data_IF_963010402004
#
_entry.id   IF_963010402004
#
_cell.length_a   1.000
_cell.length_b   1.000
_cell.length_c   1.000
_cell.angle_alpha   90.00
_cell.angle_beta   90.00
_cell.angle_gamma   90.00
#
_symmetry.space_group_name_H-M   'P 1'
#
loop_
_entity.id
_entity.type
_entity.pdbx_description
1 polymer ?
#
# COMPACT_ATOMS: atom_id res chain seq x y z
N UNK A 1 11.62 -11.15 59.26
CA UNK A 1 10.40 -11.93 58.01
C UNK A 1 10.93 -11.11 56.91
N UNK A 2 11.48 -9.47 57.54
CA UNK A 2 11.59 -8.62 56.03
C UNK A 2 12.99 -8.75 54.52
N UNK A 3 14.31 -9.67 55.19
CA UNK A 3 14.84 -10.22 54.35
C UNK A 3 14.07 -11.02 53.22
N UNK A 4 13.36 -11.81 53.47
CA UNK A 4 12.79 -12.67 52.39
C UNK A 4 11.85 -12.49 51.41
N UNK A 5 10.93 -11.49 51.94
CA UNK A 5 10.50 -9.70 50.75
C UNK A 5 10.87 -9.25 49.79
N UNK A 6 12.20 -8.87 50.36
CA UNK A 6 13.03 -8.33 49.47
C UNK A 6 13.77 -9.02 48.62
N UNK A 7 14.21 -10.28 49.21
CA UNK A 7 14.55 -11.42 47.92
C UNK A 7 13.91 -11.64 47.11
N UNK A 8 12.62 -11.82 47.29
CA UNK A 8 11.39 -12.17 46.74
C UNK A 8 11.15 -10.92 45.48
N UNK A 9 11.09 -9.67 46.00
CA UNK A 9 10.70 -8.48 45.24
C UNK A 9 12.28 -8.21 44.43
N UNK A 10 13.32 -8.56 44.24
CA UNK A 10 14.48 -8.25 43.06
C UNK A 10 14.11 -9.71 42.41
N UNK A 11 14.46 -11.26 42.87
CA UNK A 11 13.93 -12.03 41.70
C UNK A 11 13.41 -11.94 40.81
N UNK A 12 11.96 -11.16 41.21
CA UNK A 12 10.87 -10.58 40.88
C UNK A 12 11.00 -9.52 39.34
N UNK A 13 11.78 -8.69 39.69
CA UNK A 13 12.17 -7.89 38.49
C UNK A 13 12.84 -8.20 38.43
N UNK A 14 13.93 -9.33 38.47
CA UNK A 14 14.96 -9.82 37.71
C UNK A 14 14.40 -10.32 36.63
N UNK A 15 13.10 -11.07 37.19
CA UNK A 15 12.39 -12.24 36.04
C UNK A 15 11.66 -11.48 35.05
N UNK A 16 10.91 -9.95 35.22
CA UNK A 16 10.86 -9.28 34.39
C UNK A 16 11.70 -8.67 33.47
N UNK A 17 13.11 -8.21 34.26
CA UNK A 17 14.03 -7.39 33.46
C UNK A 17 14.14 -8.76 32.47
N UNK A 18 14.50 -9.96 32.54
CA UNK A 18 15.00 -11.22 31.70
C UNK A 18 13.84 -11.72 30.69
N UNK A 19 12.42 -11.78 30.91
CA UNK A 19 11.55 -11.74 30.22
C UNK A 19 11.94 -11.42 28.82
N UNK A 20 12.65 -11.53 27.74
CA UNK A 20 12.72 -11.40 26.29
C UNK A 20 11.23 -10.64 26.31
N UNK A 21 11.40 -9.16 26.15
CA UNK A 21 9.90 -8.65 25.94
C UNK A 21 9.39 -9.37 24.72
N UNK A 22 8.17 -10.22 24.71
CA UNK A 22 7.99 -11.13 24.74
C UNK A 22 7.41 -10.74 23.16
N UNK A 23 8.62 -11.36 21.97
CA UNK A 23 8.02 -11.54 20.88
C UNK A 23 6.87 -11.48 20.35
N UNK A 24 6.06 -10.35 20.51
CA UNK A 24 4.70 -10.41 20.02
C UNK A 24 4.62 -10.36 18.30
N UNK A 25 4.57 -11.80 17.67
CA UNK A 25 3.82 -12.17 16.52
C UNK A 25 2.30 -11.64 16.66
N UNK A 26 2.58 -10.18 15.35
CA UNK A 26 1.60 -9.78 14.93
C UNK A 26 0.69 -10.56 13.91
N UNK A 27 -0.90 -11.12 13.89
CA UNK A 27 -1.07 -11.81 12.99
C UNK A 27 -1.36 -11.26 11.52
N UNK A 28 -0.89 -11.10 10.28
CA UNK A 28 -0.91 -9.57 9.75
C UNK A 28 -1.92 -10.47 8.31
N UNK A 29 -3.30 -10.18 8.20
CA UNK A 29 -3.54 -10.84 6.89
C UNK A 29 -3.18 -9.65 5.86
N UNK A 30 -3.06 -10.56 4.71
CA UNK A 30 -2.51 -9.61 2.91
C UNK A 30 -3.38 -9.83 2.37
N UNK A 31 -3.78 -8.80 1.62
CA UNK A 31 -4.29 -8.57 -0.19
C UNK A 31 -3.14 -8.22 -0.76
N UNK A 32 -2.83 -9.57 -1.49
CA UNK A 32 -1.55 -9.11 -2.78
C UNK A 32 -2.50 -8.36 -3.92
N UNK A 33 -0.91 -7.46 -4.44
CA UNK A 33 -1.30 -7.74 -5.96
C UNK A 33 -0.12 -8.07 -6.55
N UNK A 34 -0.77 -8.76 -7.82
CA UNK A 34 -0.01 -9.60 -8.55
C UNK A 34 1.36 -8.76 -9.04
N UNK A 35 1.72 -9.56 -10.27
CA UNK A 35 3.01 -9.00 -10.87
C UNK A 35 4.16 -8.29 -10.19
N UNK A 36 4.69 -7.19 -10.66
CA UNK A 36 5.80 -6.60 -10.01
C UNK A 36 5.89 -5.80 -8.47
N UNK A 37 4.00 -5.92 -8.10
CA UNK A 37 3.82 -5.79 -7.11
C UNK A 37 4.05 -6.50 -5.61
N UNK A 38 3.87 -7.74 -6.39
CA UNK A 38 3.94 -8.91 -5.45
C UNK A 38 5.65 -9.39 -5.12
N UNK A 39 6.24 -9.08 -6.24
CA UNK A 39 7.76 -9.06 -5.77
C UNK A 39 8.63 -8.53 -4.63
N UNK A 40 7.83 -7.15 -4.56
CA UNK A 40 8.29 -6.15 -3.90
C UNK A 40 7.48 -6.48 -2.09
N UNK A 41 6.29 -6.97 -2.53
CA UNK A 41 5.37 -7.61 -1.20
C UNK A 41 5.99 -8.89 -0.69
N UNK A 42 6.65 -9.50 -1.32
CA UNK A 42 7.47 -10.96 -0.56
C UNK A 42 8.42 -10.72 -0.26
N UNK A 43 9.40 -9.52 0.16
CA UNK A 43 10.94 -9.20 0.93
C UNK A 43 10.30 -8.65 1.99
N UNK A 44 9.06 -7.81 2.21
CA UNK A 44 8.81 -7.58 3.02
C UNK A 44 8.29 -8.56 4.09
N UNK A 45 7.56 -9.31 3.48
CA UNK A 45 6.86 -10.24 3.85
C UNK A 45 7.78 -11.41 4.66
N UNK A 46 8.80 -11.92 3.97
CA UNK A 46 9.40 -12.09 4.23
C UNK A 46 10.71 -11.89 5.89
N UNK A 47 10.72 -10.59 5.55
CA UNK A 47 11.47 -9.88 6.67
C UNK A 47 10.44 -9.73 8.05
N UNK A 48 9.19 -9.43 7.81
CA UNK A 48 8.19 -9.78 8.97
C UNK A 48 8.49 -11.21 9.21
N UNK A 49 7.85 -12.18 8.66
CA UNK A 49 8.12 -13.54 8.94
C UNK A 49 9.45 -13.91 9.86
N UNK A 50 10.55 -13.77 9.53
CA UNK A 50 11.73 -13.68 9.92
C UNK A 50 11.80 -12.97 11.24
N UNK A 51 10.51 -11.73 11.67
CA UNK A 51 10.70 -11.69 12.87
C UNK A 51 9.49 -12.05 13.97
N UNK A 52 9.60 -13.60 13.69
CA UNK A 52 7.94 -13.93 14.48
C UNK A 52 6.73 -13.67 13.54
N UNK A 53 6.46 -12.72 12.93
CA UNK A 53 4.52 -12.52 12.88
C UNK A 53 4.44 -13.67 11.53
N UNK A 54 3.10 -13.96 12.00
CA UNK A 54 2.39 -14.70 11.37
C UNK A 54 1.93 -14.11 10.00
N UNK A 55 1.68 -14.78 8.93
CA UNK A 55 1.51 -13.86 7.97
C UNK A 55 0.08 -14.79 6.91
N UNK A 56 -0.76 -14.46 7.27
CA UNK A 56 -1.53 -15.33 6.05
C UNK A 56 -2.36 -14.49 4.64
N UNK A 57 -2.10 -14.98 3.57
CA UNK A 57 -2.25 -14.38 1.88
C UNK A 57 -3.47 -14.42 1.68
N UNK A 58 -5.15 -13.90 1.78
CA UNK A 58 -5.89 -13.83 0.88
C UNK A 58 -5.94 -14.23 -0.84
N UNK A 59 -5.43 -15.02 -1.40
CA UNK A 59 -5.24 -15.10 -2.92
C UNK A 59 -6.48 -15.19 -3.74
N UNK A 60 -6.17 -14.63 -4.66
CA UNK A 60 -7.35 -15.07 -5.99
C UNK A 60 -7.05 -16.86 -6.41
N UNK A 61 -7.91 -17.49 -6.78
CA UNK A 61 -7.60 -18.88 -7.29
C UNK A 61 -6.79 -18.50 -9.02
N UNK A 62 -6.75 -17.86 -9.47
CA UNK A 62 -6.29 -16.77 -10.89
C UNK A 62 -4.94 -16.53 -10.22
N UNK A 63 -4.40 -16.12 -8.91
CA UNK A 63 -2.82 -15.66 -8.77
C UNK A 63 -1.99 -16.46 -9.27
N UNK A 64 -1.26 -16.42 -9.76
CA UNK A 64 0.17 -16.56 -10.45
C UNK A 64 1.32 -16.36 -9.88
N UNK A 65 1.59 -15.39 -9.19
CA UNK A 65 2.76 -14.89 -8.80
C UNK A 65 2.67 -15.75 -6.72
N UNK A 66 1.64 -15.46 -6.29
CA UNK A 66 1.57 -16.11 -5.03
C UNK A 66 1.20 -17.80 -4.88
N UNK A 67 2.33 -18.21 -4.77
CA UNK A 67 2.12 -19.77 -4.35
C UNK A 67 1.10 -19.96 -3.43
N UNK A 68 0.48 -21.12 -3.30
CA UNK A 68 -0.39 -21.66 -2.16
C UNK A 68 -0.03 -22.01 -1.00
N UNK A 69 1.87 -23.09 -1.32
CA UNK A 69 2.39 -23.44 -0.36
C UNK A 69 3.54 -22.54 -0.23
N UNK A 70 4.03 -22.03 0.80
CA UNK A 70 5.27 -21.06 1.78
C UNK A 70 5.51 -21.37 2.77
N UNK A 71 6.92 -21.44 3.28
CA UNK A 71 7.77 -21.83 4.60
C UNK A 71 7.39 -20.55 5.26
N UNK A 72 6.90 -19.58 4.79
CA UNK A 72 6.71 -17.95 5.50
C UNK A 72 5.67 -17.36 5.45
N UNK A 73 4.71 -18.10 4.69
CA UNK A 73 3.06 -17.99 4.98
C UNK A 73 2.32 -18.71 4.79
N UNK A 74 0.68 -18.62 5.13
CA UNK A 74 -0.59 -19.27 4.97
C UNK A 74 -1.45 -18.10 4.03
N UNK A 75 -2.01 -19.53 3.37
CA UNK A 75 -3.19 -18.67 2.23
C UNK A 75 -4.71 -19.40 3.06
N UNK A 76 -5.59 -18.14 2.13
CA UNK A 76 -6.83 -18.38 1.57
C UNK A 76 -7.00 -18.53 0.23
N UNK A 77 -7.50 -19.43 -0.73
CA UNK A 77 -7.52 -19.32 -1.79
C UNK A 77 -9.16 -18.79 -2.31
N UNK A 78 -9.15 -17.83 -2.72
CA UNK A 78 -10.73 -17.36 -2.91
C UNK A 78 -10.75 -17.66 -4.27
N UNK A 79 -11.76 -18.92 -5.08
CA UNK A 79 -12.38 -18.90 -6.09
C UNK A 79 -13.29 -17.61 -6.72
N UNK A 80 -12.78 -17.49 -7.76
CA UNK A 80 -13.08 -16.11 -9.03
C UNK A 80 -13.09 -16.59 -10.46
N UNK A 81 -14.12 -16.40 -10.72
CA UNK A 81 -14.32 -16.36 -12.31
C UNK A 81 -13.11 -15.85 -13.11
N UNK A 82 -13.53 -14.34 -12.83
CA UNK A 82 -12.43 -13.34 -13.98
C UNK A 82 -11.25 -12.59 -12.61
N UNK A 83 -10.29 -11.86 -12.85
CA UNK A 83 -9.12 -11.40 -12.28
C UNK A 83 -8.35 -11.04 -13.13
N UNK A 84 -7.65 -10.07 -13.13
CA UNK A 84 -6.04 -9.58 -13.29
C UNK A 84 -4.96 -10.66 -13.44
N UNK A 85 -5.37 -11.68 -14.29
CA UNK A 85 -4.79 -13.14 -14.85
C UNK A 85 -3.44 -13.05 -15.51
N UNK A 86 -3.08 -13.84 -15.52
CA UNK A 86 -1.67 -14.22 -16.14
C UNK A 86 -1.54 -14.12 -18.02
N UNK A 87 -3.03 -14.57 -18.62
CA UNK A 87 -3.75 -14.73 -19.86
C UNK A 87 -4.09 -13.19 -20.12
N UNK A 88 -4.88 -12.66 -19.65
CA UNK A 88 -5.31 -11.30 -19.42
C UNK A 88 -4.57 -10.39 -19.51
N UNK A 89 -3.49 -10.40 -18.46
CA UNK A 89 -2.22 -9.75 -18.45
C UNK A 89 -1.56 -9.65 -19.80
N UNK A 90 -1.24 -10.63 -20.30
CA UNK A 90 -0.39 -11.11 -21.56
C UNK A 90 -1.43 -10.47 -22.73
N UNK A 91 -2.64 -10.86 -22.84
CA UNK A 91 -3.32 -10.15 -23.99
C UNK A 91 -3.29 -8.61 -23.87
N UNK A 92 -3.20 -7.74 -22.74
CA UNK A 92 -3.51 -6.79 -22.48
C UNK A 92 -1.55 -6.15 -23.02
N UNK A 93 -1.16 -6.76 -23.12
CA UNK A 93 0.65 -6.17 -23.14
C UNK A 93 0.79 -6.03 -24.46
N UNK A 94 -0.06 -7.72 -25.38
CA UNK A 94 0.32 -7.11 -26.75
C UNK A 94 0.09 -6.86 -27.54
N UNK A 95 -1.54 -6.51 -26.89
CA UNK A 95 -2.18 -5.57 -27.80
C UNK A 95 -2.35 -4.27 -27.61
N UNK A 96 -1.78 -3.86 -26.78
CA UNK A 96 -0.86 -2.87 -26.47
C UNK A 96 0.65 -2.50 -27.02
N UNK A 97 1.11 -3.21 -27.08
CA UNK A 97 2.68 -3.66 -28.12
C UNK A 97 2.29 -3.28 -29.63
N UNK A 98 1.39 -3.94 -30.31
CA UNK A 98 1.29 -4.45 -31.48
C UNK A 98 0.09 -2.89 -31.83
N UNK A 99 -0.28 -2.38 -30.91
CA UNK A 99 -0.87 -1.00 -31.40
C UNK A 99 0.15 0.12 -31.26
N UNK A 100 1.30 0.04 -30.47
CA UNK A 100 1.76 0.85 -30.47
C UNK A 100 2.83 1.21 -31.52
N UNK A 101 2.89 -0.29 -32.01
CA UNK A 101 4.18 -0.43 -33.29
C UNK A 101 3.46 0.09 -34.92
N UNK A 102 2.05 -0.30 -34.57
CA UNK A 102 1.58 0.75 -35.80
C UNK A 102 0.91 1.91 -35.93
N UNK A 103 0.83 2.34 -34.60
CA UNK A 103 0.14 3.65 -34.28
C UNK A 103 1.68 4.92 -34.74
N UNK A 104 0.41 6.29 -34.90
CA UNK A 104 0.98 7.76 -35.24
C UNK A 104 1.37 8.42 -33.41
N UNK A 105 1.97 8.69 -33.60
CA UNK A 105 2.29 8.99 -32.09
C UNK A 105 0.81 10.11 -31.60
N UNK A 106 -0.06 10.88 -32.43
CA UNK A 106 -1.23 11.70 -32.38
C UNK A 106 -2.46 10.01 -32.08
N UNK A 107 -2.58 9.18 -32.79
CA UNK A 107 -3.29 7.94 -32.19
C UNK A 107 -2.53 7.18 -31.69
N UNK A 108 -1.53 7.20 -31.01
CA UNK A 108 -0.64 6.42 -29.64
C UNK A 108 -1.76 7.21 -28.96
N UNK A 109 -1.46 8.79 -28.74
CA UNK A 109 -1.55 9.65 -27.71
C UNK A 109 -2.93 9.52 -27.28
N UNK A 110 -4.15 9.69 -28.46
CA UNK A 110 -5.57 9.52 -27.80
C UNK A 110 -5.92 8.45 -27.63
N UNK A 111 -5.29 7.60 -28.11
CA UNK A 111 -5.55 5.63 -27.75
C UNK A 111 -5.29 5.25 -26.11
N UNK A 112 -4.20 5.68 -25.88
CA UNK A 112 -3.90 5.82 -24.63
C UNK A 112 -4.66 6.45 -23.46
N UNK A 113 -4.62 7.92 -23.82
CA UNK A 113 -5.57 8.71 -22.67
C UNK A 113 -7.17 8.40 -22.78
N UNK A 114 -7.32 8.38 -24.22
CA UNK A 114 -9.27 8.37 -24.18
C UNK A 114 -9.68 6.66 -24.33
N UNK A 115 -9.25 5.90 -25.15
CA UNK A 115 -9.51 4.55 -25.39
C UNK A 115 -9.12 3.43 -24.60
N UNK A 116 -8.04 3.74 -23.28
CA UNK A 116 -7.98 2.68 -22.04
C UNK A 116 -8.84 3.35 -20.91
N UNK A 117 -9.96 4.30 -20.68
CA UNK A 117 -10.93 4.70 -19.81
C UNK A 117 -11.52 3.73 -19.33
N UNK A 118 -12.31 3.03 -20.33
CA UNK A 118 -13.12 1.79 -20.27
C UNK A 118 -12.55 0.37 -20.06
N UNK A 119 -11.34 0.44 -20.54
CA UNK A 119 -11.04 -0.67 -20.15
C UNK A 119 -10.03 -0.79 -18.68
N UNK A 120 -9.51 0.67 -18.34
CA UNK A 120 -9.64 0.10 -16.93
C UNK A 120 -10.37 -0.15 -16.10
N UNK A 121 -11.80 0.55 -16.31
CA UNK A 121 -13.08 0.30 -15.84
C UNK A 121 -13.23 -1.16 -15.38
N UNK A 122 -13.10 -1.97 -16.83
CA UNK A 122 -13.16 -3.45 -17.40
C UNK A 122 -12.19 -3.96 -16.11
N UNK A 123 -11.25 -3.52 -16.22
CA UNK A 123 -9.81 -4.23 -15.27
C UNK A 123 -10.32 -4.54 -14.05
N UNK A 124 -10.77 -2.91 -13.43
CA UNK A 124 -11.15 -2.52 -11.98
C UNK A 124 -11.77 -4.13 -11.54
N UNK A 125 -13.09 -3.69 -12.39
CA UNK A 125 -14.17 -4.52 -12.18
C UNK A 125 -13.87 -6.09 -12.16
N UNK A 126 -13.33 -6.66 -13.40
CA UNK A 126 -12.60 -8.00 -12.94
C UNK A 126 -12.17 -7.98 -12.09
N UNK A 127 -11.08 -7.08 -11.41
CA UNK A 127 -10.43 -7.46 -9.89
C UNK A 127 -11.08 -7.53 -8.89
N UNK A 128 -12.16 -6.85 -9.06
CA UNK A 128 -13.16 -6.28 -7.98
C UNK A 128 -13.92 -7.58 -7.23
N UNK A 129 -14.29 -8.88 -8.38
CA UNK A 129 -15.32 -9.68 -8.32
C UNK A 129 -14.63 -10.51 -7.00
N UNK A 130 -13.51 -10.23 -6.50
CA UNK A 130 -12.64 -11.38 -5.63
C UNK A 130 -13.14 -10.56 -4.33
N UNK A 131 -13.22 -9.26 -4.04
CA UNK A 131 -14.41 -8.68 -2.76
C UNK A 131 -15.71 -9.97 -2.39
N UNK A 132 -16.41 -9.96 -3.15
CA UNK A 132 -17.97 -10.08 -3.21
C UNK A 132 -17.81 -11.98 -3.13
N UNK A 133 -16.56 -12.55 -3.39
CA UNK A 133 -16.14 -14.07 -3.45
C UNK A 133 -15.76 -14.39 -2.20
N UNK A 134 -15.09 -13.49 -1.34
CA UNK A 134 -14.74 -13.34 0.07
C UNK A 134 -15.93 -13.46 0.80
N UNK A 135 -16.36 -12.13 0.66
CA UNK A 135 -17.09 -11.42 1.72
C UNK A 135 -18.66 -12.38 1.57
N UNK A 136 -19.11 -12.82 0.72
CA UNK A 136 -20.28 -13.89 0.70
C UNK A 136 -19.88 -15.28 0.79
N UNK A 137 -19.05 -15.78 0.98
CA UNK A 137 -18.63 -16.72 1.70
C UNK A 137 -18.47 -16.77 3.20
N UNK A 138 -19.72 -17.55 4.17
CA UNK A 138 -19.90 -17.48 5.28
C UNK A 138 -18.62 -18.40 5.84
N UNK A 139 -17.93 -19.26 5.57
CA UNK A 139 -17.14 -20.55 5.91
C UNK A 139 -15.94 -19.79 5.90
N UNK A 140 -15.22 -18.69 5.13
CA UNK A 140 -14.04 -18.04 4.47
C UNK A 140 -14.58 -17.12 5.98
N UNK A 141 -15.33 -16.32 5.53
CA UNK A 141 -15.42 -15.31 6.80
C UNK A 141 -15.39 -16.12 7.95
N UNK A 142 -16.29 -16.67 8.25
CA UNK A 142 -15.91 -17.60 9.71
C UNK A 142 -14.30 -17.65 10.21
N UNK A 143 -13.96 -18.27 9.44
CA UNK A 143 -12.59 -18.21 9.75
C UNK A 143 -11.64 -17.46 9.20
N UNK A 144 -11.74 -16.37 8.65
CA UNK A 144 -11.58 -14.87 8.98
C UNK A 144 -11.47 -14.58 10.13
N UNK A 145 -12.27 -14.36 10.64
CA UNK A 145 -12.80 -13.69 11.81
C UNK A 145 -12.33 -14.63 12.96
N UNK A 146 -12.01 -16.09 13.06
CA UNK A 146 -11.07 -16.94 14.06
C UNK A 146 -10.35 -16.75 14.08
N UNK A 147 -9.61 -15.77 12.97
CA UNK A 147 -7.85 -16.03 13.19
C UNK A 147 -7.60 -15.01 13.79
N UNK A 148 -8.16 -14.14 14.14
CA UNK A 148 -7.82 -12.69 15.14
C UNK A 148 -6.37 -12.04 14.06
N UNK A 149 -6.61 -11.70 13.22
CA UNK A 149 -5.54 -10.55 12.27
C UNK A 149 -6.09 -9.28 13.33
N UNK A 150 -4.26 -8.53 13.47
CA UNK A 150 -4.07 -7.48 13.65
C UNK A 150 -4.06 -6.17 13.07
N UNK A 151 -3.86 -6.41 11.36
CA UNK A 151 -4.27 -5.62 10.53
C UNK A 151 -4.33 -6.08 9.00
N UNK A 152 -4.67 -5.36 8.21
CA UNK A 152 -4.69 -5.62 6.76
C UNK A 152 -3.45 -4.85 6.26
N UNK A 153 -2.39 -5.71 5.22
CA UNK A 153 -1.45 -5.04 4.56
C UNK A 153 -1.85 -5.57 3.25
N UNK A 154 -2.07 -4.08 2.44
CA UNK A 154 -2.03 -4.52 0.65
C UNK A 154 -1.76 -2.93 0.28
N UNK A 155 -1.87 -3.35 -1.35
CA UNK A 155 -1.33 -2.23 -1.74
C UNK A 155 -2.53 -1.88 -2.41
N UNK A 156 -2.47 -0.27 -2.38
CA UNK A 156 -3.69 0.52 -2.48
C UNK A 156 -4.28 0.65 -3.99
N UNK A 157 -3.02 -0.13 -5.10
CA UNK A 157 -3.67 -0.19 -6.46
C UNK A 157 -4.83 -0.58 -7.09
N UNK A 158 -5.40 -1.68 -6.03
CA UNK A 158 -6.55 -2.20 -6.10
C UNK A 158 -7.97 -2.06 -4.87
N UNK A 159 -8.84 -1.59 -4.65
CA UNK A 159 -9.78 -1.01 -3.84
C UNK A 159 -10.00 -1.92 -2.47
N UNK A 160 -10.02 -3.60 -3.41
CA UNK A 160 -10.69 -4.90 -2.41
C UNK A 160 -9.71 -4.61 -0.81
N UNK A 161 -8.76 -4.40 -1.03
CA UNK A 161 -8.10 -4.66 0.68
C UNK A 161 -8.18 -3.27 1.89
N UNK A 162 -8.85 -2.22 1.19
CA UNK A 162 -9.71 -0.82 1.62
C UNK A 162 -10.80 -1.30 2.42
N UNK A 163 -11.52 -1.76 1.21
CA UNK A 163 -12.95 -2.04 1.80
C UNK A 163 -12.83 -3.21 2.62
N UNK A 164 -12.15 -4.39 2.68
CA UNK A 164 -11.95 -5.63 3.25
C UNK A 164 -11.50 -4.92 4.62
N UNK A 165 -10.53 -4.57 5.15
CA UNK A 165 -9.73 -4.12 5.98
C UNK A 165 -10.91 -2.76 7.08
N UNK A 166 -11.97 -2.25 6.31
CA UNK A 166 -12.72 -1.64 7.35
C UNK A 166 -14.56 -2.58 7.41
N UNK A 167 -14.43 -3.56 6.56
CA UNK A 167 -15.47 -4.17 6.75
C UNK A 167 -15.02 -5.32 8.15
N UNK A 168 -14.05 -5.71 8.35
CA UNK A 168 -13.28 -6.45 9.25
C UNK A 168 -12.90 -5.99 10.63
N UNK A 169 -13.24 -4.33 10.40
CA UNK A 169 -12.78 -3.21 11.66
C UNK A 169 -10.87 -3.67 11.98
N UNK A 170 -10.09 -3.50 10.92
CA UNK A 170 -9.07 -3.58 11.27
C UNK A 170 -8.09 -2.88 11.17
N UNK A 171 -6.88 -2.11 11.40
CA UNK A 171 -5.75 -1.01 10.70
C UNK A 171 -5.53 -1.97 9.60
N UNK A 172 -5.45 -0.79 8.40
CA UNK A 172 -5.07 -0.42 7.37
C UNK A 172 -3.50 -0.22 7.50
N UNK A 173 -3.02 -0.85 6.87
CA UNK A 173 -1.37 -0.65 6.35
C UNK A 173 -1.56 -0.65 4.86
N UNK A 174 -1.18 -0.08 4.14
CA UNK A 174 -0.09 0.30 2.49
C UNK A 174 1.40 0.27 2.42
N UNK A 175 1.68 -1.36 1.68
CA UNK A 175 2.69 -1.00 0.69
C UNK A 175 2.97 -0.58 -0.14
N UNK A 176 3.23 0.61 -0.51
CA UNK A 176 3.08 1.46 -1.47
C UNK A 176 4.32 2.13 -1.79
N UNK A 177 4.69 1.64 -3.49
CA UNK A 177 5.29 3.08 -4.47
C UNK A 177 4.50 4.04 -5.15
N UNK A 178 3.34 3.24 -5.76
CA UNK A 178 2.28 3.86 -6.49
C UNK A 178 0.74 4.14 -5.73
N UNK A 179 0.49 5.21 -5.88
CA UNK A 179 -1.10 5.20 -6.17
C UNK A 179 -1.73 5.22 -7.39
N UNK A 180 -2.90 4.64 -7.40
CA UNK A 180 -3.56 4.75 -8.91
C UNK A 180 -4.07 6.41 -8.89
N UNK A 181 -3.40 6.68 -10.25
CA UNK A 181 -2.38 6.87 -10.85
C UNK A 181 -1.14 7.34 -10.95
N UNK A 182 -1.06 8.00 -9.58
CA UNK A 182 -0.11 8.56 -8.82
C UNK A 182 1.05 8.34 -8.08
N UNK A 183 1.93 9.02 -7.93
CA UNK A 183 3.04 9.01 -7.20
C UNK A 183 2.39 9.04 -5.60
N UNK A 184 2.17 7.69 -4.81
CA UNK A 184 2.14 8.10 -3.41
C UNK A 184 2.34 9.14 -2.65
N UNK A 185 3.41 9.82 -2.70
CA UNK A 185 3.77 11.00 -1.97
C UNK A 185 2.68 12.13 -2.63
N UNK A 186 2.28 12.39 -3.41
CA UNK A 186 1.43 13.59 -4.31
C UNK A 186 0.51 13.50 -2.95
N UNK A 187 -0.41 12.42 -2.49
CA UNK A 187 -1.28 12.01 -1.63
C UNK A 187 -0.83 13.30 -0.25
N UNK A 188 0.34 13.59 0.04
CA UNK A 188 1.02 13.73 1.10
C UNK A 188 2.00 15.43 0.70
N UNK A 189 2.34 15.54 -0.74
CA UNK A 189 3.06 16.30 -1.15
C UNK A 189 2.63 16.96 -2.22
N UNK A 190 1.82 17.50 -3.10
CA UNK A 190 1.26 17.66 -4.28
C UNK A 190 2.57 18.54 -4.85
N UNK A 191 2.56 17.92 -5.81
CA UNK A 191 3.87 18.83 -6.98
C UNK A 191 3.07 19.77 -8.46
N UNK A 192 3.78 20.55 -8.84
CA UNK A 192 3.38 21.22 -9.89
C UNK A 192 3.58 20.54 -11.13
N UNK A 193 2.23 19.88 -11.70
CA UNK A 193 2.20 19.03 -12.84
C UNK A 193 2.83 20.47 -13.79
N UNK A 194 3.01 21.47 -13.58
CA UNK A 194 3.77 22.34 -14.64
C UNK A 194 5.42 21.83 -15.12
N UNK A 195 5.90 21.36 -13.80
CA UNK A 195 7.21 20.93 -13.84
C UNK A 195 7.41 19.95 -13.60
N UNK A 196 6.45 19.27 -13.05
CA UNK A 196 7.10 17.84 -12.48
C UNK A 196 5.95 16.57 -13.81
N UNK A 197 6.74 15.90 -14.66
CA UNK A 197 6.03 15.09 -15.91
C UNK A 197 4.97 13.96 -15.27
N UNK A 198 4.18 13.81 -15.60
CA UNK A 198 2.91 12.66 -15.18
C UNK A 198 4.07 11.60 -15.10
N UNK A 199 3.73 10.30 -14.30
CA UNK A 199 4.41 9.00 -14.50
C UNK A 199 4.43 8.49 -15.71
N UNK A 200 4.94 7.92 -16.57
CA UNK A 200 4.94 6.94 -17.53
C UNK A 200 4.44 7.98 -18.66
N UNK A 201 4.39 9.18 -18.79
CA UNK A 201 4.59 10.19 -19.68
C UNK A 201 5.61 10.22 -20.65
N UNK A 202 6.65 9.63 -20.16
CA UNK A 202 8.35 9.80 -20.55
C UNK A 202 8.56 11.07 -20.93
N UNK A 203 8.31 11.90 -20.47
CA UNK A 203 9.20 13.20 -20.33
C UNK A 203 9.69 13.77 -18.94
N UNK A 204 10.51 14.22 -19.23
CA UNK A 204 11.93 14.74 -17.95
C UNK A 204 10.81 15.79 -17.23
N UNK A 205 11.75 16.65 -16.25
CA UNK A 205 11.51 17.59 -15.82
C UNK A 205 12.08 18.88 -16.64
N UNK A 206 12.59 18.73 -17.83
CA UNK A 206 12.52 19.81 -18.84
C UNK A 206 11.88 20.11 -20.03
N UNK A 207 10.42 20.42 -19.67
CA UNK A 207 9.48 20.37 -20.65
C UNK A 207 9.43 21.29 -21.29
N UNK A 208 9.46 21.60 -22.66
CA UNK A 208 8.39 22.76 -23.52
C UNK A 208 7.23 23.01 -23.57
N UNK A 209 7.06 23.92 -23.49
CA UNK A 209 4.98 24.51 -23.69
C UNK A 209 4.34 23.42 -23.83
N UNK A 210 4.31 22.74 -25.38
CA UNK A 210 3.76 21.92 -25.80
C UNK A 210 3.62 20.63 -24.40
N UNK A 211 4.61 20.29 -24.19
CA UNK A 211 4.89 19.02 -23.51
C UNK A 211 4.01 19.31 -22.10
N UNK A 212 4.27 20.52 -21.75
CA UNK A 212 3.32 20.65 -20.47
C UNK A 212 2.07 20.78 -20.72
N UNK A 213 1.53 21.45 -21.57
CA UNK A 213 0.40 21.12 -22.38
C UNK A 213 -0.40 19.69 -22.25
N UNK A 214 0.73 19.40 -22.88
CA UNK A 214 0.25 17.60 -23.16
C UNK A 214 0.05 16.85 -21.89
N UNK A 215 0.97 17.13 -20.71
CA UNK A 215 1.23 16.40 -19.42
C UNK A 215 0.10 16.94 -18.35
N UNK A 216 -0.42 18.33 -18.28
CA UNK A 216 -1.83 18.56 -18.35
C UNK A 216 -3.16 17.54 -18.63
N UNK A 217 -3.31 17.71 -19.51
CA UNK A 217 -4.23 16.57 -20.42
C UNK A 217 -4.17 15.22 -20.01
N UNK A 218 -2.57 14.88 -19.78
CA UNK A 218 -2.66 13.22 -19.38
C UNK A 218 -3.19 13.54 -18.03
N UNK A 219 -2.43 14.06 -17.00
CA UNK A 219 -3.07 14.66 -15.68
C UNK A 219 -4.65 14.29 -15.61
N UNK A 220 -5.44 15.34 -16.17
CA UNK A 220 -6.87 15.43 -16.23
C UNK A 220 -7.68 14.16 -16.45
N UNK A 221 -6.61 13.35 -17.48
CA UNK A 221 -7.35 12.31 -17.73
C UNK A 221 -7.17 10.86 -16.57
N UNK A 222 -6.03 11.22 -16.24
CA UNK A 222 -5.92 10.05 -15.38
C UNK A 222 -6.80 10.40 -13.78
N UNK A 223 -7.44 11.67 -13.91
CA UNK A 223 -7.92 11.88 -12.67
C UNK A 223 -9.76 11.30 -12.81
N UNK A 224 -9.62 11.81 -13.95
CA UNK A 224 -11.64 11.41 -14.94
C UNK A 224 -10.80 9.52 -14.46
N UNK A 225 -9.64 8.95 -14.99
CA UNK A 225 -10.18 7.31 -15.00
C UNK A 225 -10.23 7.15 -13.46
N UNK A 226 -9.60 7.39 -12.88
CA UNK A 226 -9.44 7.68 -10.97
C UNK A 226 -10.87 7.64 -10.36
N UNK A 227 -11.20 8.63 -10.92
CA UNK A 227 -13.06 9.16 -10.16
C UNK A 227 -13.88 7.94 -10.94
N UNK A 228 -13.79 7.48 -12.44
CA UNK A 228 -14.50 6.22 -12.68
C UNK A 228 -14.50 5.74 -11.79
N UNK A 229 -13.60 4.81 -11.77
CA UNK A 229 -12.72 3.72 -11.31
C UNK A 229 -13.89 3.81 -9.99
N UNK A 230 -12.91 4.69 -8.99
CA UNK A 230 -14.04 4.50 -7.77
C UNK A 230 -15.04 4.66 -7.94
N UNK A 231 -15.87 5.63 -8.12
CA UNK A 231 -17.46 5.28 -8.41
C UNK A 231 -18.29 4.56 -9.05
N UNK A 232 -17.70 3.70 -9.72
CA UNK A 232 -18.37 3.07 -10.86
C UNK A 232 -17.85 1.44 -10.58
N UNK A 233 -17.04 1.50 -9.76
CA UNK A 233 -16.63 0.02 -9.66
C UNK A 233 -16.25 -0.47 -7.77
N UNK A 234 -16.15 0.41 -7.08
CA UNK A 234 -15.57 0.61 -5.73
C UNK A 234 -16.76 0.93 -4.73
N UNK A 235 -17.54 1.97 -5.32
CA UNK A 235 -18.84 2.77 -4.48
C UNK A 235 -19.44 1.90 -3.99
N UNK A 236 -20.18 0.90 -5.44
CA UNK A 236 -21.38 0.15 -5.41
C UNK A 236 -20.75 -1.24 -4.51
N UNK A 237 -19.51 -1.27 -4.05
CA UNK A 237 -19.37 -2.48 -3.23
C UNK A 237 -19.22 -2.00 -1.80
N UNK A 238 -18.62 -0.61 -1.50
CA UNK A 238 -18.88 -0.02 -0.37
C UNK A 238 -20.27 0.27 0.38
N UNK A 239 -21.33 0.46 -0.70
CA UNK A 239 -22.35 1.09 -0.22
C UNK A 239 -22.95 -0.33 0.23
N UNK A 240 -22.92 -1.76 -0.71
CA UNK A 240 -23.71 -3.10 -0.69
C UNK A 240 -22.99 -3.66 0.90
N UNK A 241 -21.61 -3.32 1.11
CA UNK A 241 -21.18 -4.33 2.28
C UNK A 241 -20.67 -3.37 3.44
N UNK A 242 -20.58 -2.06 3.32
CA UNK A 242 -20.04 -1.06 4.51
C UNK A 242 -21.11 0.06 4.87
N UNK A 243 -22.26 -0.69 4.00
CA UNK A 243 -23.52 0.56 4.08
C UNK A 243 -23.49 1.89 3.32
N UNK A 244 -24.58 2.37 3.20
CA UNK A 244 -25.05 3.91 1.96
C UNK A 244 -23.59 5.04 2.77
N UNK A 245 -23.79 4.99 3.95
CA UNK A 245 -22.65 5.89 4.52
C UNK A 245 -21.10 5.78 4.14
N UNK A 246 -20.94 4.77 3.33
CA UNK A 246 -19.31 4.63 3.60
C UNK A 246 -18.79 5.27 2.42
N UNK A 247 -18.11 6.37 1.90
CA UNK A 247 -17.31 6.40 0.86
C UNK A 247 -16.02 6.05 0.81
N UNK A 248 -16.14 5.59 -0.63
CA UNK A 248 -14.77 4.83 -1.14
C UNK A 248 -13.32 5.65 -1.24
N UNK A 249 -13.59 6.95 -1.30
CA UNK A 249 -12.27 7.48 -1.43
C UNK A 249 -11.58 7.84 0.28
N UNK A 250 -12.74 8.26 1.06
CA UNK A 250 -12.21 8.41 2.20
C UNK A 250 -11.91 7.15 3.22
N UNK A 251 -12.05 5.59 2.41
CA UNK A 251 -11.69 4.68 2.71
C UNK A 251 -10.24 4.87 2.37
N UNK A 252 -10.29 4.52 1.13
CA UNK A 252 -9.03 4.72 0.45
C UNK A 252 -7.82 5.57 1.01
N UNK A 253 -8.22 6.67 0.73
CA UNK A 253 -6.93 7.67 1.93
C UNK A 253 -7.10 7.26 3.41
N UNK A 254 -8.22 6.55 3.88
CA UNK A 254 -7.83 6.52 5.62
C UNK A 254 -6.69 5.79 6.00
N UNK A 255 -5.72 5.29 5.05
CA UNK A 255 -5.19 3.93 6.08
C UNK A 255 -3.91 4.53 7.47
N UNK A 256 -4.22 3.62 8.37
CA UNK A 256 -3.05 4.27 9.21
C UNK A 256 -1.89 4.54 9.16
N UNK A 257 -1.81 3.33 7.93
CA UNK A 257 -0.07 3.28 8.26
C UNK A 257 0.59 3.19 6.46
N UNK A 258 1.26 4.39 5.90
CA UNK A 258 1.86 3.95 4.59
C UNK A 258 3.80 4.21 4.36
N UNK A 259 3.79 3.01 4.61
CA UNK A 259 4.79 2.27 4.13
C UNK A 259 4.90 2.59 2.49
N UNK A 260 5.52 4.61 2.46
CA UNK A 260 6.03 4.19 1.40
C UNK A 260 7.62 4.56 0.96
N UNK A 261 8.03 3.61 -0.63
CA UNK A 261 8.62 3.15 -0.94
C UNK A 261 9.27 4.01 -1.84
N UNK A 262 10.18 4.92 -1.38
CA UNK A 262 11.11 6.17 -1.81
C UNK A 262 12.69 6.06 -1.56
N UNK A 263 13.30 7.14 -2.17
CA UNK A 263 14.65 6.92 -1.80
C UNK A 263 15.10 7.36 -1.12
N UNK A 264 14.21 8.61 -0.38
CA UNK A 264 14.05 9.43 1.23
C UNK A 264 12.96 8.47 1.66
N UNK A 265 13.13 7.99 2.84
CA UNK A 265 12.87 7.95 3.83
C UNK A 265 11.96 8.42 4.41
N UNK A 266 10.45 8.21 4.04
CA UNK A 266 9.10 8.51 4.42
C UNK A 266 8.71 7.96 4.60
N UNK A 267 8.11 7.49 5.95
CA UNK A 267 7.20 6.68 6.36
C UNK A 267 6.29 7.99 6.94
N UNK A 268 5.23 8.02 6.33
CA UNK A 268 4.12 8.98 6.52
C UNK A 268 3.00 8.19 7.44
N UNK A 269 2.97 9.10 8.89
CA UNK A 269 2.04 8.42 9.60
C UNK A 269 1.42 9.27 9.86
N UNK A 270 -0.46 8.91 9.27
CA UNK A 270 -1.52 10.50 9.19
C UNK A 270 -2.34 9.61 10.80
N UNK A 271 -2.63 8.69 11.84
CA UNK A 271 -3.26 8.69 13.04
C UNK A 271 -2.45 8.18 14.09
N UNK A 272 -2.70 8.49 15.30
CA UNK A 272 -2.35 8.16 16.62
C UNK A 272 -2.41 7.04 17.34
N UNK A 273 -3.08 6.16 16.80
CA UNK A 273 -4.07 5.58 17.85
C UNK A 273 -2.74 3.78 17.59
N UNK A 274 -1.86 3.82 16.89
CA UNK A 274 -1.17 2.49 16.74
C UNK A 274 0.58 2.34 16.87
N UNK A 275 0.82 3.20 18.64
CA UNK A 275 2.21 3.30 18.40
C UNK A 275 3.33 1.99 18.61
N UNK A 276 2.38 0.52 18.65
CA UNK A 276 3.16 -0.88 19.12
C UNK A 276 3.21 -1.20 17.80
N UNK A 277 2.41 -1.57 16.90
CA UNK A 277 2.59 -1.91 15.29
C UNK A 277 3.62 -1.22 14.55
N UNK A 278 3.63 0.54 14.82
CA UNK A 278 4.65 1.22 14.19
C UNK A 278 6.10 0.79 14.45
N UNK A 279 6.32 0.92 15.81
CA UNK A 279 7.69 0.01 16.62
C UNK A 279 8.28 -0.84 15.81
N UNK A 280 7.39 -1.95 15.77
CA UNK A 280 8.07 -3.00 14.60
C UNK A 280 8.29 -2.98 13.33
N UNK A 281 7.38 -2.15 12.78
CA UNK A 281 7.27 -1.96 11.13
C UNK A 281 8.53 -0.95 10.86
N UNK A 282 8.67 0.48 11.92
CA UNK A 282 10.09 0.86 12.06
C UNK A 282 11.33 0.44 11.64
N UNK A 283 11.44 -0.68 13.02
CA UNK A 283 12.92 -1.38 12.75
C UNK A 283 12.82 -2.26 11.56
N UNK A 284 11.93 -2.67 11.23
CA UNK A 284 12.00 -3.64 10.02
C UNK A 284 12.50 -3.04 8.78
N UNK A 285 12.06 -1.72 8.63
CA UNK A 285 12.55 -0.45 7.01
C UNK A 285 13.93 0.01 7.75
N UNK A 286 13.98 0.25 8.91
CA UNK A 286 15.59 0.84 9.15
C UNK A 286 16.46 0.23 9.35
N UNK A 287 16.33 -1.40 9.33
CA UNK A 287 17.13 -2.45 9.16
C UNK A 287 17.60 -2.77 7.86
N UNK A 288 16.64 -2.07 6.68
CA UNK A 288 16.87 -2.25 5.29
C UNK A 288 17.49 -1.52 4.79
N UNK A 289 17.28 0.01 5.51
CA UNK A 289 17.98 1.03 4.50
C UNK A 289 19.73 0.94 5.58
N UNK A 290 20.34 1.19 4.09
CA UNK A 290 22.10 1.33 4.81
C UNK A 290 22.03 2.46 5.47
N UNK A 291 22.96 1.47 7.07
CA UNK A 291 22.94 2.61 7.93
C UNK A 291 24.34 3.60 8.03
N UNK A 292 23.60 4.45 7.68
CA UNK A 292 24.71 5.97 7.73
C UNK A 292 23.91 7.08 7.53
N UNK A 293 22.64 7.41 7.63
CA UNK A 293 21.78 8.93 7.24
C UNK A 293 20.84 8.86 8.73
N UNK A 294 20.43 8.46 9.61
CA UNK A 294 19.63 8.02 10.68
C UNK A 294 20.29 9.04 11.82
N UNK A 295 21.25 9.08 12.35
CA UNK A 295 21.90 9.56 13.78
C UNK A 295 21.63 10.97 14.10
N UNK A 296 21.63 12.14 13.04
CA UNK A 296 21.43 13.14 13.56
C UNK A 296 19.82 14.07 13.74
N UNK A 297 19.23 13.64 13.40
CA UNK A 297 17.89 13.68 13.57
C UNK A 297 16.75 14.13 14.46
N UNK A 298 17.52 12.73 15.46
CA UNK A 298 16.34 13.02 17.10
C UNK A 298 17.62 13.13 18.18
N UNK A 299 17.85 14.88 18.07
CA UNK A 299 18.57 15.10 19.53
C UNK A 299 18.41 16.28 19.67
N UNK A 300 17.69 16.96 20.61
CA UNK A 300 18.09 17.99 21.26
C UNK A 300 17.32 19.48 20.89
N UNK A 301 16.27 19.88 22.18
CA UNK A 301 16.30 21.22 22.60
C UNK A 301 16.63 22.19 22.29
N UNK A 302 15.66 23.28 21.51
CA UNK A 302 16.17 24.99 22.27
C UNK A 302 17.26 25.30 22.02
N UNK A 303 17.47 26.15 20.76
CA UNK A 303 17.84 27.85 21.17
C UNK A 303 17.91 28.38 19.86
N UNK A 304 17.38 29.38 19.59
CA UNK A 304 17.38 30.18 18.14
C UNK A 304 18.07 31.13 18.67
N UNK A 305 19.15 31.59 17.79
CA UNK A 305 20.76 32.48 17.95
C UNK A 305 19.75 33.79 17.05
N UNK A 306 19.93 34.75 17.49
CA UNK A 306 19.76 36.18 17.07
C UNK A 306 20.17 36.52 16.20
N UNK A 307 19.66 37.85 15.27
CA UNK A 307 20.66 38.68 14.84
C UNK A 307 22.10 38.69 14.47
N UNK A 308 22.81 38.60 13.35
CA UNK A 308 23.71 39.02 13.47
C UNK A 308 23.96 40.09 11.98
N UNK A 309 24.00 41.29 11.80
CA UNK A 309 24.08 42.35 11.13
C UNK A 309 25.67 42.60 10.18
N UNK A 310 25.40 42.42 8.46
CA UNK A 310 26.39 43.90 8.08
C UNK A 310 27.64 43.36 8.63
N UNK A 311 29.30 43.30 7.85
CA UNK A 311 29.22 43.41 6.19
C UNK A 311 31.01 43.27 6.17
N UNK A 312 31.61 43.98 5.19
CA UNK A 312 32.23 43.22 3.99
C UNK A 312 33.82 43.26 3.61
N UNK A 313 33.80 42.13 2.64
CA UNK A 313 35.28 42.32 2.35
C UNK A 313 34.81 41.78 0.51
#
# INVERSE_FOLDING_TARGET
MNGMKLACCWSATLLLILVPSCCQSGNILVIPTEGSHWLNNEILLKALHSRGHNITIARSSKSWYVKDSSPYYSTFTVPVERSFDKKYTRRLVTEYIKFQRGASPLVSFLHVTMGMIDKNVEVHRAVSEFLPAMLDDTELMRRLNQSKFDLVLTDPWWGNGAILAKYLNLPLVYNVRWLNPEEAHFAVAPSPISYIPVTLSGYTDKMNFFQRTKNMIIYLITQIQTTSVSKLVYQPLCSKYLGPDADFDQIKSGADIWLIRTDFGSTVRLRNHYQRIWRTLCRVLESTASSSCLWELFGQRRQLPESCERSPE
#
